data_IF_738094111088
#
_entry.id   IF_738094111088
#
_cell.length_a   1.000
_cell.length_b   1.000
_cell.length_c   1.000
_cell.angle_alpha   90.00
_cell.angle_beta   90.00
_cell.angle_gamma   90.00
#
_symmetry.space_group_name_H-M   'P 1'
#
loop_
_entity.id
_entity.type
_entity.pdbx_description
1 polymer ?
#
# COMPACT_ATOMS: atom_id res chain seq x y z
N UNK A 1 25.62 -10.03 -18.36
CA UNK A 1 24.66 -10.37 -17.41
C UNK A 1 23.29 -9.37 -18.26
N UNK A 2 21.94 -10.32 -19.26
CA UNK A 2 21.42 -10.11 -19.81
C UNK A 2 20.52 -9.02 -19.85
N UNK A 3 21.01 -7.62 -19.93
CA UNK A 3 19.99 -6.23 -19.66
C UNK A 3 18.45 -6.69 -20.59
N UNK A 4 17.94 -7.34 -21.09
CA UNK A 4 16.90 -7.76 -21.65
C UNK A 4 15.78 -8.86 -20.62
N UNK A 5 16.69 -9.86 -19.74
CA UNK A 5 16.07 -10.33 -18.71
C UNK A 5 15.94 -9.98 -17.21
N UNK A 6 16.62 -8.80 -17.30
CA UNK A 6 16.63 -8.10 -15.83
C UNK A 6 15.50 -6.62 -16.40
N UNK A 7 15.36 -6.12 -17.59
CA UNK A 7 14.34 -5.15 -17.96
C UNK A 7 13.32 -5.75 -17.98
N UNK A 8 12.80 -7.10 -18.70
CA UNK A 8 11.81 -7.93 -18.58
C UNK A 8 11.05 -8.27 -17.30
N UNK A 9 11.80 -8.26 -15.95
CA UNK A 9 11.67 -8.63 -14.82
C UNK A 9 11.36 -7.40 -13.98
N UNK A 10 11.95 -6.68 -14.35
CA UNK A 10 11.34 -5.19 -13.32
C UNK A 10 10.25 -4.90 -13.93
N UNK A 11 9.56 -4.76 -15.67
CA UNK A 11 8.22 -4.13 -15.87
C UNK A 11 7.12 -5.42 -15.29
N UNK A 12 7.44 -6.49 -14.85
CA UNK A 12 6.65 -7.65 -14.68
C UNK A 12 6.08 -7.42 -13.27
N UNK A 13 7.31 -7.24 -12.23
CA UNK A 13 6.93 -6.77 -10.74
C UNK A 13 6.58 -5.39 -10.79
N UNK A 14 6.88 -4.41 -12.00
CA UNK A 14 6.12 -2.89 -11.79
C UNK A 14 4.73 -3.03 -12.06
N UNK A 15 4.47 -3.72 -13.41
CA UNK A 15 2.88 -4.28 -13.76
C UNK A 15 1.95 -4.66 -12.52
N UNK A 16 2.71 -5.90 -11.75
CA UNK A 16 1.70 -6.37 -10.77
C UNK A 16 1.29 -5.03 -9.81
N UNK A 17 2.74 -4.63 -9.22
CA UNK A 17 1.97 -3.66 -8.46
C UNK A 17 1.73 -2.27 -8.74
N UNK A 18 1.99 -1.91 -10.08
CA UNK A 18 0.55 -0.88 -10.36
C UNK A 18 -0.55 -1.36 -10.76
N UNK A 19 -0.77 -2.14 -11.14
CA UNK A 19 -2.32 -2.88 -11.45
C UNK A 19 -2.89 -2.76 -10.34
N UNK A 20 -2.69 -3.85 -9.12
CA UNK A 20 -3.17 -3.45 -7.93
C UNK A 20 -3.51 -2.22 -7.22
N UNK A 21 -2.72 -1.46 -7.58
CA UNK A 21 -2.78 -0.19 -6.60
C UNK A 21 -3.91 1.28 -7.69
N UNK A 22 -3.87 0.59 -8.61
CA UNK A 22 -4.76 1.21 -9.52
C UNK A 22 -6.29 0.84 -8.89
N UNK A 23 -6.13 -0.68 -9.00
CA UNK A 23 -7.67 -1.14 -8.27
C UNK A 23 -8.27 -0.51 -7.29
N UNK A 24 -6.76 -0.51 -6.12
CA UNK A 24 -6.92 0.15 -4.88
C UNK A 24 -7.01 1.48 -4.97
N UNK A 25 -6.80 2.50 -5.77
CA UNK A 25 -7.01 4.07 -5.89
C UNK A 25 -8.58 4.04 -6.43
N UNK A 26 -8.86 2.77 -7.12
CA UNK A 26 -10.52 3.00 -7.78
C UNK A 26 -11.40 2.53 -6.92
N UNK A 27 -10.89 1.67 -6.00
CA UNK A 27 -11.58 1.18 -4.89
C UNK A 27 -12.16 2.26 -3.50
N UNK A 28 -11.08 2.95 -3.68
CA UNK A 28 -10.94 3.99 -2.51
C UNK A 28 -11.68 5.26 -2.90
N UNK A 29 -11.46 5.45 -4.09
CA UNK A 29 -12.26 6.56 -4.74
C UNK A 29 -14.10 6.34 -4.54
N UNK A 30 -14.11 5.11 -5.06
CA UNK A 30 -15.67 4.85 -4.94
C UNK A 30 -16.17 4.93 -3.32
N UNK A 31 -15.42 4.27 -2.48
CA UNK A 31 -15.47 4.37 -1.41
C UNK A 31 -15.73 6.18 -0.98
N UNK A 32 -14.86 6.95 -1.20
CA UNK A 32 -14.93 8.57 -0.67
C UNK A 32 -16.51 8.91 -1.68
N UNK A 33 -16.83 8.83 -3.08
CA UNK A 33 -18.08 8.74 -3.56
C UNK A 33 -19.02 8.46 -2.94
N UNK A 34 -19.16 7.44 -2.06
CA UNK A 34 -20.27 7.07 -1.70
C UNK A 34 -21.03 7.80 -0.27
N UNK A 35 -19.33 7.67 0.31
CA UNK A 35 -19.41 8.48 1.70
C UNK A 35 -19.05 9.71 2.01
N UNK A 36 -18.53 10.51 1.24
CA UNK A 36 -17.81 11.92 1.01
C UNK A 36 -18.83 12.52 -0.14
N UNK A 37 -18.60 13.97 -0.26
CA UNK A 37 -18.65 15.18 -1.07
C UNK A 37 -17.58 14.56 -2.30
N UNK A 38 -18.81 14.90 -3.76
CA UNK A 38 -17.68 14.05 -5.07
C UNK A 38 -16.50 14.27 -5.51
N UNK A 39 -16.03 15.60 -4.97
CA UNK A 39 -15.09 16.12 -5.13
C UNK A 39 -13.64 15.84 -4.54
N UNK A 40 -13.86 15.24 -3.38
CA UNK A 40 -12.66 14.45 -2.84
C UNK A 40 -12.14 12.92 -3.18
N UNK A 41 -13.46 12.25 -3.78
CA UNK A 41 -13.16 10.92 -4.61
C UNK A 41 -12.21 11.09 -6.07
N UNK A 42 -12.04 12.58 -6.82
CA UNK A 42 -11.39 12.58 -7.48
C UNK A 42 -10.05 12.94 -7.18
N UNK A 43 -9.48 13.70 -5.73
CA UNK A 43 -8.29 13.87 -5.38
C UNK A 43 -7.50 12.57 -4.31
N UNK A 44 -8.40 11.80 -3.84
CA UNK A 44 -7.85 10.48 -3.19
C UNK A 44 -7.27 9.39 -4.08
N UNK A 45 -8.15 9.33 -5.46
CA UNK A 45 -7.58 8.51 -6.62
C UNK A 45 -6.55 9.31 -7.49
N UNK A 46 -6.20 10.45 -7.54
CA UNK A 46 -5.16 10.89 -8.09
C UNK A 46 -3.73 10.83 -6.89
N UNK A 47 -4.28 10.87 -5.77
CA UNK A 47 -3.01 11.11 -4.66
C UNK A 47 -2.66 9.32 -4.56
N UNK A 48 -3.78 8.73 -4.29
CA UNK A 48 -3.07 6.93 -4.47
C UNK A 48 -2.68 6.76 -5.56
N UNK A 49 -3.16 6.98 -6.81
CA UNK A 49 -2.21 6.64 -8.33
C UNK A 49 -1.19 7.10 -8.05
N UNK A 50 -0.98 8.45 -7.48
CA UNK A 50 0.59 8.94 -7.62
C UNK A 50 2.08 8.55 -7.31
N UNK A 51 1.09 7.84 -5.35
CA UNK A 51 1.80 7.29 -4.44
C UNK A 51 2.45 5.40 -5.07
N UNK A 52 1.06 5.09 -6.13
CA UNK A 52 1.24 4.33 -6.60
C UNK A 52 2.43 3.56 -7.39
N UNK A 53 2.06 4.96 -8.42
CA UNK A 53 3.30 4.93 -9.32
C UNK A 53 4.74 4.81 -8.62
N UNK A 54 4.98 5.89 -7.73
CA UNK A 54 6.27 5.93 -7.05
C UNK A 54 6.86 4.61 -6.18
N UNK A 55 5.21 3.84 -5.67
CA UNK A 55 5.66 2.79 -4.55
C UNK A 55 6.03 1.76 -6.13
N UNK A 56 5.27 1.44 -6.98
CA UNK A 56 5.31 0.71 -7.93
C UNK A 56 6.72 0.61 -8.70
N UNK A 57 7.15 2.02 -8.98
CA UNK A 57 8.82 2.01 -9.52
C UNK A 57 9.71 1.32 -8.71
N UNK A 58 9.59 1.96 -7.54
CA UNK A 58 10.82 1.78 -6.20
C UNK A 58 11.10 0.30 -5.81
N UNK A 59 9.52 0.03 -5.79
CA UNK A 59 9.29 -1.26 -5.24
C UNK A 59 10.01 -2.91 -6.09
N UNK A 60 9.41 -2.53 -7.75
CA UNK A 60 9.73 -3.18 -8.54
C UNK A 60 11.75 -2.90 -8.81
N UNK A 61 11.89 -2.43 -8.54
CA UNK A 61 13.58 -2.06 -8.50
C UNK A 61 14.25 -2.69 -7.15
N UNK A 62 13.03 -2.49 -6.19
CA UNK A 62 13.97 -3.69 -5.20
C UNK A 62 13.66 -4.95 -5.19
N UNK A 63 12.44 -5.19 -6.19
CA UNK A 63 12.24 -6.95 -6.07
C UNK A 63 12.94 -7.36 -7.34
N UNK A 64 13.60 -6.59 -8.24
CA UNK A 64 14.67 -7.34 -9.11
C UNK A 64 16.19 -7.11 -8.42
N UNK A 65 16.26 -6.28 -7.52
CA UNK A 65 17.62 -6.60 -6.93
C UNK A 65 18.14 -7.75 -5.82
N UNK A 66 16.67 -7.49 -4.83
CA UNK A 66 16.75 -8.94 -3.93
C UNK A 66 16.12 -10.53 -4.84
N UNK A 67 16.12 -10.10 -6.12
CA UNK A 67 15.93 -11.70 -6.98
C UNK A 67 14.59 -12.65 -6.37
N UNK A 68 13.38 -11.54 -5.69
CA UNK A 68 12.27 -11.98 -5.39
C UNK A 68 11.29 -12.50 -6.63
N UNK A 69 10.39 -13.06 -6.21
CA UNK A 69 9.51 -13.85 -7.14
C UNK A 69 8.37 -12.89 -7.59
N UNK A 70 7.88 -13.00 -8.65
CA UNK A 70 6.55 -12.68 -9.03
C UNK A 70 5.15 -13.12 -8.03
N UNK A 71 5.78 -13.85 -7.37
CA UNK A 71 4.56 -14.52 -6.35
C UNK A 71 4.61 -13.44 -5.01
N UNK A 72 5.89 -13.43 -4.85
CA UNK A 72 6.35 -12.42 -3.33
C UNK A 72 5.78 -10.58 -3.78
N UNK A 73 5.69 -10.42 -5.38
CA UNK A 73 5.43 -9.31 -5.41
C UNK A 73 4.17 -8.99 -5.07
N UNK A 74 3.18 -9.48 -6.02
CA UNK A 74 1.72 -10.03 -5.92
C UNK A 74 1.23 -9.58 -4.49
N UNK A 75 2.02 -10.81 -3.25
CA UNK A 75 1.79 -10.94 -1.87
C UNK A 75 1.46 -9.68 -1.52
N UNK A 76 2.62 -8.96 -1.52
CA UNK A 76 3.30 -7.98 -0.49
C UNK A 76 2.54 -6.45 -1.15
N UNK A 77 2.17 -6.53 -2.46
CA UNK A 77 1.28 -5.24 -3.31
C UNK A 77 0.26 -5.57 -2.97
N UNK A 78 -0.79 -6.71 -2.70
CA UNK A 78 -1.75 -6.96 -2.25
C UNK A 78 -2.13 -6.64 -1.09
N UNK A 79 -1.26 -7.00 -0.05
CA UNK A 79 -1.58 -6.62 1.55
C UNK A 79 -1.57 -5.20 1.74
N UNK A 80 -0.47 -4.55 0.91
CA UNK A 80 -0.55 -3.46 0.96
C UNK A 80 -2.09 -2.40 0.54
N UNK A 81 -2.25 -2.98 -0.73
CA UNK A 81 -3.76 -3.05 -1.20
C UNK A 81 -4.92 -3.02 -0.52
N UNK A 82 -4.73 -4.40 0.67
CA UNK A 82 -5.71 -3.92 0.64
C UNK A 82 -5.49 -3.64 2.29
N UNK A 83 -4.85 -2.98 2.70
CA UNK A 83 -4.47 -2.52 3.70
C UNK A 83 -5.17 -1.13 3.35
N UNK A 84 -4.59 -0.40 2.36
CA UNK A 84 -5.27 0.86 2.14
C UNK A 84 -6.42 0.61 1.84
N UNK A 85 -7.25 -0.11 1.45
CA UNK A 85 -8.83 0.26 1.21
C UNK A 85 -9.19 -0.03 2.15
N UNK A 86 -9.04 -0.80 3.56
CA UNK A 86 -9.33 -1.11 4.71
C UNK A 86 -9.27 0.13 5.50
N UNK A 87 -8.12 1.17 5.18
CA UNK A 87 -7.49 2.86 6.08
C UNK A 87 -8.91 3.10 5.50
N UNK A 88 -8.91 3.00 4.31
CA UNK A 88 -9.59 4.38 3.93
C UNK A 88 -11.00 4.30 4.13
N UNK A 89 -12.16 2.47 4.09
CA UNK A 89 -13.28 2.51 5.06
C UNK A 89 -13.49 2.88 6.47
N UNK A 90 -12.25 2.61 7.66
CA UNK A 90 -12.22 3.17 8.84
C UNK A 90 -12.22 4.35 9.06
N UNK A 91 -11.24 5.15 8.05
CA UNK A 91 -11.29 6.64 8.39
C UNK A 91 -12.84 7.10 8.08
N UNK A 92 -13.42 7.10 6.88
CA UNK A 92 -14.93 7.39 6.73
C UNK A 92 -15.95 6.78 7.96
N UNK A 93 -15.51 5.61 8.28
CA UNK A 93 -16.85 5.10 9.70
C UNK A 93 -16.16 6.18 11.18
N UNK A 94 -14.87 6.32 11.37
CA UNK A 94 -14.97 7.15 12.19
C UNK A 94 -15.17 8.35 12.35
N UNK A 95 -15.15 9.03 10.74
CA UNK A 95 -15.55 10.72 10.48
C UNK A 95 -16.65 10.78 10.65
N UNK A 96 -17.76 9.54 10.65
CA UNK A 96 -19.57 9.70 10.06
C UNK A 96 -20.07 9.58 11.17
N UNK A 97 -18.97 8.73 12.44
CA UNK A 97 -19.33 8.76 13.52
C UNK A 97 -18.85 9.83 14.50
N UNK A 98 -18.11 10.17 14.33
CA UNK A 98 -17.34 11.89 14.69
C UNK A 98 -18.38 13.12 14.47
N UNK A 99 -18.84 13.25 13.31
CA UNK A 99 -19.88 14.18 12.59
C UNK A 99 -21.25 13.84 13.46
N UNK A 100 -21.99 12.22 13.95
CA UNK A 100 -22.53 12.63 14.67
C UNK A 100 -22.74 12.83 15.96
N UNK A 101 -21.73 13.02 16.59
CA UNK A 101 -21.62 13.02 17.81
C UNK A 101 -20.53 14.49 18.54
N UNK A 102 -20.70 15.25 17.65
CA UNK A 102 -20.00 16.63 17.51
C UNK A 102 -20.51 17.90 18.70
N UNK A 103 -21.51 17.49 19.34
CA UNK A 103 -22.09 18.00 20.03
C UNK A 103 -21.72 18.56 21.65
N UNK A 104 -20.62 17.05 21.49
CA UNK A 104 -19.69 17.24 23.33
C UNK A 104 -17.93 17.65 22.84
N UNK A 105 -17.21 18.34 23.41
CA UNK A 105 -16.01 18.11 23.53
C UNK A 105 -15.33 16.71 24.13
N UNK A 106 -15.19 16.08 22.69
CA UNK A 106 -14.40 14.30 22.72
C UNK A 106 -13.67 14.63 23.12
N UNK A 107 -12.51 13.61 23.66
CA UNK A 107 -10.90 13.13 23.52
C UNK A 107 -11.24 11.57 22.83
N UNK A 108 -10.64 12.25 21.66
CA UNK A 108 -10.95 10.56 20.69
C UNK A 108 -10.71 9.08 21.38
N UNK A 109 -11.01 8.40 20.95
CA UNK A 109 -10.73 6.89 21.42
C UNK A 109 -9.20 6.74 20.40
N UNK A 110 -8.49 5.76 21.62
CA UNK A 110 -7.62 5.28 21.08
C UNK A 110 -7.37 4.47 19.57
N UNK A 111 -8.77 3.89 19.71
CA UNK A 111 -9.09 3.45 18.09
C UNK A 111 -8.77 4.24 16.98
N UNK A 112 -9.83 5.29 16.81
CA UNK A 112 -9.98 6.63 16.31
C UNK A 112 -9.16 7.28 16.11
N UNK A 113 -8.13 7.42 17.15
CA UNK A 113 -6.88 8.33 17.24
C UNK A 113 -5.25 7.17 15.96
N UNK A 114 -5.59 5.43 15.88
CA UNK A 114 -4.99 4.76 15.34
C UNK A 114 -5.48 5.19 13.97
N UNK A 115 -6.65 4.85 13.74
CA UNK A 115 -7.28 5.40 12.13
C UNK A 115 -7.43 6.27 11.66
N UNK A 116 -7.03 7.68 12.38
CA UNK A 116 -7.10 8.97 11.93
C UNK A 116 -5.48 9.52 11.69
N UNK A 117 -4.65 8.59 11.87
CA UNK A 117 -3.16 8.88 12.00
C UNK A 117 -2.71 8.48 10.99
N UNK A 118 -1.81 9.08 10.25
CA UNK A 118 -0.69 9.62 9.16
C UNK A 118 0.35 8.61 9.48
N UNK A 119 0.63 8.43 10.55
CA UNK A 119 1.73 7.39 10.81
C UNK A 119 0.98 5.97 10.56
N UNK A 120 -0.04 5.36 10.58
CA UNK A 120 -0.34 4.38 10.60
C UNK A 120 -0.23 3.88 9.06
N UNK A 121 -1.19 5.07 8.20
CA UNK A 121 -0.77 4.97 7.00
C UNK A 121 0.73 4.90 6.26
N UNK A 122 1.68 5.28 6.93
CA UNK A 122 3.11 5.74 6.19
C UNK A 122 3.78 4.20 6.77
N UNK A 123 3.36 3.98 7.66
CA UNK A 123 3.78 2.32 8.13
C UNK A 123 3.04 1.17 7.46
N UNK A 124 1.77 1.19 7.15
CA UNK A 124 1.62 0.03 6.03
C UNK A 124 2.06 0.31 4.53
N UNK A 125 2.30 1.97 4.54
CA UNK A 125 3.35 1.99 2.48
C UNK A 125 4.07 1.07 2.89
N UNK A 126 5.78 1.75 4.22
CA UNK A 126 6.78 1.28 3.86
C UNK A 126 7.35 -0.60 4.18
N UNK A 127 6.06 -0.83 4.79
CA UNK A 127 5.90 -2.58 5.22
C UNK A 127 6.29 -3.64 3.70
N UNK A 128 6.06 -3.31 2.57
CA UNK A 128 6.55 -3.71 1.79
C UNK A 128 8.11 -4.60 1.64
N UNK A 129 8.47 -2.95 1.67
CA UNK A 129 10.05 -2.84 1.81
C UNK A 129 10.79 -3.71 2.65
N UNK A 130 10.42 -3.04 3.73
CA UNK A 130 11.36 -3.97 5.11
C UNK A 130 10.97 -4.99 4.83
N UNK A 131 9.76 -6.03 4.44
CA UNK A 131 9.57 -7.17 4.26
C UNK A 131 10.25 -7.80 3.28
N UNK A 132 10.39 -7.16 2.29
CA UNK A 132 11.16 -7.40 1.18
C UNK A 132 12.46 -7.73 1.20
N UNK A 133 13.29 -6.67 1.73
CA UNK A 133 14.75 -6.91 2.21
C UNK A 133 14.61 -8.22 3.52
N UNK A 134 14.15 -8.08 4.51
CA UNK A 134 14.68 -9.24 5.29
C UNK A 134 14.12 -10.59 5.04
N UNK A 135 13.27 -11.01 3.41
CA UNK A 135 13.10 -12.44 3.61
C UNK A 135 14.68 -12.53 2.61
N UNK A 136 14.45 -11.42 1.45
CA UNK A 136 15.63 -11.56 1.08
C UNK A 136 17.40 -12.44 2.05
N UNK A 137 17.24 -11.25 2.98
CA UNK A 137 18.31 -11.77 4.07
C UNK A 137 18.30 -13.07 4.50
N UNK A 138 17.31 -13.39 4.65
CA UNK A 138 16.94 -14.75 5.46
C UNK A 138 17.45 -16.33 5.03
N UNK A 139 16.63 -15.98 3.29
CA UNK A 139 17.33 -16.55 2.13
C UNK A 139 18.48 -16.95 1.71
N UNK A 140 19.48 -15.68 1.84
CA UNK A 140 20.60 -15.08 1.97
C UNK A 140 21.77 -16.31 2.84
N UNK A 141 21.11 -16.03 3.84
CA UNK A 141 21.45 -16.60 4.76
C UNK A 141 21.56 -18.45 5.04
N UNK A 142 20.65 -18.62 4.87
CA UNK A 142 20.68 -19.96 4.54
C UNK A 142 20.78 -20.67 3.53
N UNK A 143 20.77 -19.71 2.29
CA UNK A 143 21.88 -20.56 1.10
C UNK A 143 22.97 -20.68 1.68
N UNK A 144 23.84 -19.69 2.25
CA UNK A 144 24.89 -19.80 2.54
C UNK A 144 25.44 -20.95 3.93
N UNK A 145 24.56 -21.23 4.41
CA UNK A 145 25.07 -22.57 5.92
C UNK A 145 24.36 -24.22 5.09
N UNK A 146 23.82 -23.83 3.85
CA UNK A 146 23.88 -25.20 3.20
C UNK A 146 25.09 -25.17 1.98
N UNK A 147 25.88 -24.55 2.13
CA UNK A 147 27.41 -24.75 1.11
C UNK A 147 28.62 -25.06 2.56
#
# INVERSE_FOLDING_TARGET
MNQDIGRYSYLKHWAIAMGLLLLTASLCAQLQKLYSESHLAILVFAFITILGILFSTLFAWLQVETKNSYCSSWFFTGFLSLSLVLCSYLDHRVSIDLATVTDVNIQLSLYQRVVTSDLTFWIAFVFPFIFSVMYFSIRSKVAKTKK
#
